data_IF_671772348502
#
_entry.id   IF_671772348502
#
_cell.length_a   1.000
_cell.length_b   1.000
_cell.length_c   1.000
_cell.angle_alpha   90.00
_cell.angle_beta   90.00
_cell.angle_gamma   90.00
#
_symmetry.space_group_name_H-M   'P 1'
#
loop_
_entity.id
_entity.type
_entity.pdbx_description
1 polymer ?
#
# COMPACT_ATOMS: atom_id res chain seq x y z
N UNK A 1 12.94 5.45 24.39
CA UNK A 1 12.17 3.88 23.54
C UNK A 1 10.74 4.02 23.44
N UNK A 2 10.36 3.85 22.31
CA UNK A 2 9.01 3.59 22.28
C UNK A 2 8.56 1.91 22.90
N UNK A 3 7.70 2.48 23.58
CA UNK A 3 7.39 0.61 24.15
C UNK A 3 6.59 -0.56 23.00
N UNK A 4 5.67 0.19 21.71
CA UNK A 4 5.03 -0.46 20.64
C UNK A 4 6.39 -0.16 19.22
N UNK A 5 6.51 -1.29 18.44
CA UNK A 5 6.91 -1.03 17.14
C UNK A 5 6.14 -0.09 16.42
N UNK A 6 7.61 0.82 15.71
CA UNK A 6 7.27 1.70 15.17
C UNK A 6 7.65 1.28 13.58
N UNK A 7 6.29 1.42 12.37
CA UNK A 7 6.31 1.52 11.25
C UNK A 7 6.77 2.74 10.87
N UNK A 8 7.41 3.10 9.65
CA UNK A 8 7.60 4.21 8.85
C UNK A 8 7.35 4.39 7.50
N UNK A 9 6.39 5.03 7.91
CA UNK A 9 6.18 5.29 6.37
C UNK A 9 6.49 6.12 5.46
N UNK A 10 6.63 5.94 3.82
CA UNK A 10 7.45 7.09 2.88
C UNK A 10 6.99 6.97 1.92
N UNK A 11 6.94 7.90 1.07
CA UNK A 11 6.28 7.75 -0.09
C UNK A 11 7.28 8.85 -0.85
N UNK A 12 8.16 8.54 -2.02
CA UNK A 12 8.96 9.17 -2.78
C UNK A 12 9.01 9.06 -4.35
N UNK A 13 9.29 10.30 -5.07
CA UNK A 13 9.16 10.21 -6.19
C UNK A 13 10.15 9.47 -6.89
N UNK A 14 11.95 9.56 -6.74
CA UNK A 14 12.64 8.76 -7.55
C UNK A 14 13.43 7.87 -6.67
N UNK A 15 13.95 6.64 -7.53
CA UNK A 15 14.40 5.70 -6.74
C UNK A 15 15.88 5.92 -6.25
N UNK A 16 16.24 6.94 -5.50
CA UNK A 16 17.11 7.19 -5.27
C UNK A 16 17.27 7.62 -3.96
N UNK A 17 15.87 8.28 -3.72
CA UNK A 17 15.53 8.80 -2.75
C UNK A 17 14.76 7.58 -1.77
N UNK A 18 14.05 6.62 -2.54
CA UNK A 18 13.59 5.48 -1.48
C UNK A 18 14.73 5.08 -1.29
N UNK A 19 16.17 5.06 -1.13
CA UNK A 19 17.47 4.21 -0.71
C UNK A 19 18.25 4.73 0.52
N UNK A 20 17.74 6.39 0.24
CA UNK A 20 18.43 7.55 1.21
C UNK A 20 17.41 7.19 1.96
N UNK A 21 15.94 7.45 2.43
CA UNK A 21 15.36 7.50 3.21
C UNK A 21 15.38 6.37 4.02
N UNK A 22 15.05 5.06 3.34
CA UNK A 22 14.97 3.94 4.09
C UNK A 22 16.13 3.69 4.92
N UNK A 23 17.33 3.64 3.85
CA UNK A 23 18.80 3.87 5.51
C UNK A 23 18.53 4.85 6.62
N UNK A 24 18.19 6.02 6.59
CA UNK A 24 17.76 6.83 7.43
C UNK A 24 16.93 6.28 8.59
N UNK A 25 15.69 5.76 8.27
CA UNK A 25 15.22 5.13 8.84
C UNK A 25 15.33 4.14 9.94
N UNK A 26 15.80 3.30 8.78
CA UNK A 26 16.49 2.22 9.96
C UNK A 26 17.65 2.33 10.72
N UNK A 27 18.98 3.26 10.48
CA UNK A 27 19.62 4.29 11.56
C UNK A 27 18.29 5.31 12.68
N UNK A 28 17.54 5.60 12.35
CA UNK A 28 16.64 6.25 13.60
C UNK A 28 15.91 4.86 14.30
N UNK A 29 16.42 3.87 13.85
CA UNK A 29 15.84 2.68 15.29
C UNK A 29 14.27 2.88 14.43
N UNK A 30 13.38 2.71 13.49
CA UNK A 30 12.31 2.13 13.15
C UNK A 30 12.50 0.62 13.18
N UNK A 31 11.39 -0.08 13.42
CA UNK A 31 11.10 -2.02 13.49
C UNK A 31 10.70 -2.49 12.46
N UNK A 32 10.09 -1.50 11.26
CA UNK A 32 9.85 -1.73 9.78
C UNK A 32 9.59 -0.86 9.20
N UNK A 33 9.56 -0.32 7.87
CA UNK A 33 9.34 0.43 6.60
C UNK A 33 8.35 0.16 5.91
N UNK A 34 6.95 1.05 5.60
CA UNK A 34 6.25 0.69 4.90
C UNK A 34 6.46 2.00 3.51
N UNK A 35 6.52 1.07 2.36
CA UNK A 35 6.85 1.89 0.77
C UNK A 35 5.33 2.51 0.56
N UNK A 36 4.89 3.24 0.55
CA UNK A 36 3.72 3.52 0.08
C UNK A 36 4.03 4.09 -1.72
N UNK A 37 3.89 3.62 -2.95
CA UNK A 37 3.69 3.36 -3.97
C UNK A 37 2.13 4.27 -5.02
N UNK A 38 2.06 5.16 -4.89
CA UNK A 38 0.72 5.80 -5.42
C UNK A 38 0.67 7.00 -6.44
N UNK A 39 0.71 5.97 -7.63
CA UNK A 39 0.55 6.86 -8.91
C UNK A 39 -0.36 6.40 -9.52
N UNK A 40 -1.23 7.11 -10.44
CA UNK A 40 -1.78 7.27 -11.59
C UNK A 40 -1.43 7.16 -13.05
N UNK A 41 -1.66 5.68 -13.70
CA UNK A 41 -1.08 5.71 -15.63
C UNK A 41 -1.65 6.13 -16.13
N UNK A 42 -1.19 7.04 -16.61
CA UNK A 42 -2.11 8.52 -17.41
C UNK A 42 -1.22 8.63 -19.02
N UNK A 43 -0.31 7.85 -18.81
CA UNK A 43 0.26 8.01 -20.11
C UNK A 43 -0.11 7.30 -21.51
N UNK A 44 -0.41 7.90 -22.53
CA UNK A 44 -0.55 6.97 -24.12
C UNK A 44 0.44 5.95 -24.05
N UNK A 45 1.80 6.14 -24.22
CA UNK A 45 2.81 5.62 -24.23
C UNK A 45 2.98 3.99 -23.40
N UNK A 46 1.93 4.07 -22.81
CA UNK A 46 2.51 2.94 -21.15
C UNK A 46 2.54 1.77 -21.67
N UNK A 47 3.48 1.41 -21.05
CA UNK A 47 3.98 0.13 -21.50
C UNK A 47 3.46 -1.24 -20.23
N UNK A 48 2.19 -2.38 -20.77
CA UNK A 48 1.48 -2.79 -20.21
C UNK A 48 2.98 -3.99 -19.07
N UNK A 49 2.53 -3.34 -18.00
CA UNK A 49 3.00 -3.93 -16.86
C UNK A 49 4.36 -3.59 -15.92
N UNK A 50 4.68 -2.59 -17.13
CA UNK A 50 5.65 -1.39 -15.91
C UNK A 50 5.40 -1.07 -14.66
N UNK A 51 4.26 -0.96 -14.52
CA UNK A 51 3.88 -0.08 -13.32
C UNK A 51 3.94 -1.40 -12.25
N UNK A 52 3.51 -2.80 -12.43
CA UNK A 52 3.84 -3.48 -11.48
C UNK A 52 5.42 -4.19 -11.02
N UNK A 53 5.91 -3.64 -12.47
CA UNK A 53 7.64 -4.02 -12.26
C UNK A 53 8.13 -3.08 -11.72
N UNK A 54 7.53 -1.72 -11.48
CA UNK A 54 8.38 -0.47 -10.56
C UNK A 54 7.89 -1.31 -9.51
N UNK A 55 7.10 -1.32 -8.69
CA UNK A 55 7.03 -1.84 -7.27
C UNK A 55 7.69 -3.40 -7.50
N UNK A 56 8.15 -3.83 -8.13
CA UNK A 56 9.13 -5.03 -7.50
C UNK A 56 10.56 -4.14 -7.59
N UNK A 57 11.18 -3.38 -8.63
CA UNK A 57 12.56 -2.85 -8.66
C UNK A 57 12.41 -2.14 -7.66
N UNK A 58 11.35 -1.47 -7.06
CA UNK A 58 11.93 -0.25 -6.23
C UNK A 58 11.96 -1.13 -4.69
N UNK A 59 10.96 -2.49 -4.12
CA UNK A 59 11.57 -3.16 -3.13
C UNK A 59 12.72 -3.70 -3.34
N UNK A 60 12.91 -4.39 -4.20
CA UNK A 60 14.44 -5.07 -4.76
C UNK A 60 15.68 -4.03 -3.99
N UNK A 61 15.71 -2.41 -4.87
CA UNK A 61 16.66 -1.78 -4.37
C UNK A 61 16.36 -1.11 -2.74
N UNK A 62 15.69 -0.87 -2.26
CA UNK A 62 14.97 -1.22 -0.60
C UNK A 62 15.97 -1.94 -0.26
N UNK A 63 15.75 -3.08 -0.20
CA UNK A 63 16.01 -4.43 0.32
C UNK A 63 17.99 -4.61 0.25
N UNK A 64 18.59 -4.02 -0.70
CA UNK A 64 19.87 -4.14 -0.41
C UNK A 64 20.47 -3.47 0.81
N UNK A 65 19.82 -2.31 0.88
CA UNK A 65 20.74 -1.72 2.15
C UNK A 65 19.85 -1.75 3.47
N UNK A 66 18.97 -2.43 3.94
CA UNK A 66 18.25 -2.32 5.05
C UNK A 66 17.86 -3.85 4.99
N UNK A 67 18.05 -4.10 6.48
CA UNK A 67 17.59 -5.30 7.35
C UNK A 67 16.53 -5.64 7.69
N UNK A 68 15.84 -4.47 8.09
CA UNK A 68 14.14 -4.77 8.71
C UNK A 68 13.64 -4.69 7.85
N UNK A 69 12.22 -5.33 8.29
CA UNK A 69 10.67 -5.89 7.86
C UNK A 69 10.42 -4.59 6.49
N UNK A 70 10.16 -4.64 4.91
CA UNK A 70 9.71 -4.17 4.19
C UNK A 70 8.12 -3.83 3.92
N UNK A 71 7.27 -3.45 3.98
CA UNK A 71 5.77 -3.33 3.49
C UNK A 71 5.31 -2.58 2.56
N UNK A 72 4.74 -3.14 1.82
CA UNK A 72 4.54 -2.48 0.44
C UNK A 72 3.33 -2.10 0.76
N UNK A 73 2.47 -1.12 0.08
CA UNK A 73 1.61 -0.25 0.33
C UNK A 73 0.84 -0.32 -1.04
N UNK A 74 -0.17 -0.52 -1.93
CA UNK A 74 -0.43 -0.82 -2.77
C UNK A 74 -1.80 0.39 -3.37
N UNK A 75 -1.79 0.87 -4.63
CA UNK A 75 -3.01 1.27 -4.90
C UNK A 75 -3.86 0.16 -5.51
N UNK A 76 -5.04 0.80 -5.40
CA UNK A 76 -6.05 -0.68 -6.10
C UNK A 76 -6.25 -0.19 -7.48
N UNK A 77 -5.46 0.54 -8.14
CA UNK A 77 -5.21 0.58 -10.05
C UNK A 77 -4.61 -0.31 -10.77
N UNK A 78 -4.20 -2.15 -10.19
CA UNK A 78 -3.35 -2.76 -10.61
C UNK A 78 -4.32 -4.02 -11.33
N UNK A 79 -3.93 -4.08 -12.23
CA UNK A 79 -4.11 -4.92 -13.19
C UNK A 79 -5.03 -6.53 -12.16
N UNK A 80 -3.80 -7.07 -11.35
CA UNK A 80 -3.71 -8.25 -11.15
C UNK A 80 -3.09 -8.23 -9.85
N UNK A 81 -4.12 -7.65 -8.60
CA UNK A 81 -3.23 -7.95 -7.27
C UNK A 81 -2.48 -8.53 -7.05
N UNK A 82 -2.83 -9.76 -6.89
CA UNK A 82 -2.77 -11.15 -6.72
C UNK A 82 -1.58 -11.80 -6.86
N UNK A 83 -1.54 -11.70 -8.78
CA UNK A 83 0.20 -11.94 -9.03
C UNK A 83 1.43 -10.72 -8.53
N UNK A 84 0.89 -9.64 -8.89
CA UNK A 84 1.61 -8.66 -7.98
C UNK A 84 2.17 -9.14 -6.69
N UNK A 85 1.21 -9.20 -5.30
CA UNK A 85 1.88 -9.75 -4.16
C UNK A 85 2.52 -10.97 -4.31
N UNK A 86 2.29 -11.99 -4.98
CA UNK A 86 3.17 -12.96 -5.28
C UNK A 86 4.37 -12.68 -5.63
N UNK A 87 4.70 -11.77 -6.91
CA UNK A 87 6.21 -11.21 -7.17
C UNK A 87 6.53 -10.58 -5.93
N UNK A 88 6.16 -9.59 -4.86
CA UNK A 88 6.56 -9.09 -3.94
C UNK A 88 6.86 -10.24 -2.71
N UNK A 89 5.80 -10.86 -2.06
CA UNK A 89 6.65 -11.62 -1.31
C UNK A 89 8.42 -12.57 -2.09
N UNK A 90 7.73 -13.51 -3.65
CA UNK A 90 9.37 -13.83 -3.78
C UNK A 90 10.24 -12.68 -4.10
N UNK A 91 10.10 -11.41 -3.67
CA UNK A 91 11.41 -10.22 -3.66
C UNK A 91 11.53 -10.15 -2.34
N UNK A 92 11.32 -10.53 -1.30
CA UNK A 92 11.44 -9.81 -0.30
C UNK A 92 10.47 -9.27 0.76
N UNK A 93 9.55 -8.52 0.38
CA UNK A 93 8.38 -8.15 1.09
C UNK A 93 7.74 -8.76 2.26
N UNK A 94 7.61 -8.34 3.43
CA UNK A 94 7.10 -8.90 5.04
C UNK A 94 5.79 -8.55 4.65
N UNK A 95 5.10 -7.81 4.23
CA UNK A 95 3.83 -7.74 3.88
C UNK A 95 3.27 -6.48 3.24
N UNK A 96 1.70 -6.79 2.66
CA UNK A 96 1.02 -5.72 1.97
C UNK A 96 0.07 -4.87 2.55
N UNK A 97 0.19 -3.94 2.40
CA UNK A 97 -1.32 -2.78 3.13
C UNK A 97 -2.24 -2.39 1.43
N UNK A 98 -3.33 -3.10 1.52
CA UNK A 98 -4.49 -2.67 1.07
C UNK A 98 -5.48 -2.13 1.17
N UNK A 99 -6.07 -1.05 0.74
CA UNK A 99 -5.27 -0.42 -0.33
C UNK A 99 -5.00 1.18 -0.04
N UNK A 100 -3.93 2.10 -0.46
CA UNK A 100 -4.27 3.41 -0.29
C UNK A 100 -4.87 3.60 -0.91
N UNK A 101 -5.29 4.65 -0.61
CA UNK A 101 -6.45 5.84 -1.93
C UNK A 101 -6.27 6.62 -2.53
N UNK A 102 -6.73 6.91 -3.28
CA UNK A 102 -6.53 8.17 -4.43
C UNK A 102 -7.25 9.02 -4.02
N UNK A 103 -6.84 10.76 -3.97
CA UNK A 103 -7.47 11.38 -4.18
C UNK A 103 -9.08 11.44 -5.16
N UNK A 104 -9.54 12.35 -4.84
CA UNK A 104 -11.22 11.95 -5.10
C UNK A 104 -11.51 13.32 -5.74
N UNK A 105 -11.52 13.94 -7.05
CA UNK A 105 -11.77 14.71 -7.46
C UNK A 105 -13.61 15.08 -7.64
N UNK A 106 -13.83 15.94 -7.30
CA UNK A 106 -15.59 15.99 -7.66
C UNK A 106 -15.88 17.42 -8.63
N UNK A 107 -16.88 17.58 -9.31
CA UNK A 107 -16.92 19.21 -9.89
C UNK A 107 -18.33 19.92 -9.85
N UNK A 108 -18.16 20.98 -9.08
CA UNK A 108 -19.17 22.10 -8.70
C UNK A 108 -19.88 22.40 -10.21
N UNK A 109 -21.05 22.05 -10.52
CA UNK A 109 -21.55 22.41 -11.31
C UNK A 109 -22.53 23.52 -11.93
N UNK A 110 -22.34 24.47 -10.86
CA UNK A 110 -22.58 25.69 -11.00
C UNK A 110 -21.52 26.53 -11.12
N UNK A 111 -20.49 26.46 -11.03
CA UNK A 111 -19.17 27.17 -11.30
C UNK A 111 -18.48 26.75 -12.21
N UNK A 112 -18.66 25.24 -12.79
CA UNK A 112 -18.42 24.57 -13.70
C UNK A 112 -16.30 24.33 -13.54
N UNK A 113 -15.88 24.37 -12.05
CA UNK A 113 -14.96 24.38 -11.74
C UNK A 113 -14.44 22.34 -10.92
N UNK A 114 -13.51 22.19 -11.00
CA UNK A 114 -13.18 21.18 -10.40
C UNK A 114 -12.50 21.52 -8.68
N UNK A 115 -13.13 20.76 -7.42
CA UNK A 115 -13.77 20.87 -6.29
C UNK A 115 -13.07 19.39 -5.76
N UNK A 116 -12.33 19.65 -4.30
CA UNK A 116 -12.20 18.63 -3.67
C UNK A 116 -13.51 17.85 -3.40
N UNK A 117 -13.04 16.22 -3.26
CA UNK A 117 -14.22 15.41 -3.12
C UNK A 117 -14.05 15.02 -1.15
N UNK A 118 -14.78 13.64 -1.22
CA UNK A 118 -14.15 13.82 0.40
C UNK A 118 -12.61 13.35 0.78
N UNK A 119 -12.30 14.09 1.19
CA UNK A 119 -10.89 13.46 2.00
C UNK A 119 -10.43 12.69 3.06
N UNK A 120 -11.38 11.94 3.51
CA UNK A 120 -11.68 10.79 4.33
C UNK A 120 -12.29 9.63 3.86
N UNK A 121 -11.80 8.43 4.27
CA UNK A 121 -12.53 7.39 3.60
C UNK A 121 -13.67 7.32 4.31
N UNK A 122 -14.60 6.92 3.92
CA UNK A 122 -15.90 6.12 4.40
C UNK A 122 -16.30 4.88 4.12
N UNK A 123 -17.32 4.20 5.26
CA UNK A 123 -17.18 2.86 5.73
C UNK A 123 -17.73 1.92 4.19
N UNK A 124 -18.10 2.09 3.32
CA UNK A 124 -18.22 1.60 1.79
C UNK A 124 -16.97 1.17 1.35
N UNK A 125 -15.88 2.33 1.50
CA UNK A 125 -14.81 2.02 1.26
C UNK A 125 -13.80 0.50 1.40
N UNK A 126 -13.97 0.04 2.33
CA UNK A 126 -13.77 -1.47 3.03
C UNK A 126 -13.97 -2.30 2.34
N UNK A 127 -15.22 -2.06 1.62
CA UNK A 127 -15.31 -3.35 0.25
C UNK A 127 -14.31 -3.97 -0.32
N UNK A 128 -13.32 -2.89 -1.05
CA UNK A 128 -12.59 -3.32 -2.00
C UNK A 128 -11.16 -4.14 -1.44
N UNK A 129 -10.89 -3.47 -0.13
CA UNK A 129 -9.44 -4.16 0.48
C UNK A 129 -10.29 -5.61 0.71
N UNK A 130 -11.27 -6.18 1.99
CA UNK A 130 -11.80 -6.53 1.97
C UNK A 130 -11.69 -7.81 0.59
N UNK A 131 -12.05 -7.74 -0.08
CA UNK A 131 -12.50 -8.28 -1.50
C UNK A 131 -10.96 -9.07 -1.74
N UNK A 132 -9.82 -8.55 -1.62
CA UNK A 132 -8.69 -8.49 -2.40
C UNK A 132 -8.07 -8.90 -0.97
N UNK A 133 -7.79 -8.84 0.17
CA UNK A 133 -7.77 -9.54 1.04
C UNK A 133 -8.13 -11.24 0.89
N UNK A 134 -9.29 -10.95 1.07
CA UNK A 134 -9.39 -12.84 0.98
C UNK A 134 -9.37 -13.43 -0.36
N UNK A 135 -9.23 -13.16 -1.00
CA UNK A 135 -8.53 -13.34 -2.87
C UNK A 135 -7.21 -13.18 -2.63
N UNK A 136 -6.62 -12.61 -2.04
CA UNK A 136 -4.49 -12.77 -2.29
C UNK A 136 -4.83 -13.52 -1.22
N UNK A 137 -5.10 -13.77 0.05
CA UNK A 137 -4.63 -14.50 1.37
C UNK A 137 -4.43 -15.90 1.33
N UNK A 138 -5.50 -16.26 0.51
CA UNK A 138 -6.21 -17.72 0.09
C UNK A 138 -5.29 -18.37 -0.92
N UNK A 139 -4.43 -17.40 -1.62
CA UNK A 139 -3.40 -18.13 -2.74
C UNK A 139 -1.74 -17.85 -2.40
N UNK A 140 -1.53 -16.54 -1.90
CA UNK A 140 -0.60 -16.23 -1.64
C UNK A 140 -0.36 -16.20 0.37
N UNK A 141 -0.25 -17.31 0.84
CA UNK A 141 -0.43 -17.55 2.19
C UNK A 141 0.50 -16.50 3.48
N UNK A 142 1.53 -17.01 2.31
CA UNK A 142 2.53 -16.68 3.50
C UNK A 142 3.88 -15.22 3.41
N UNK A 143 2.66 -14.23 3.09
CA UNK A 143 2.99 -12.31 3.53
C UNK A 143 2.37 -12.09 4.40
N UNK A 144 1.90 -11.25 5.29
CA UNK A 144 1.02 -10.29 5.79
C UNK A 144 0.06 -9.62 5.12
N UNK A 145 -0.80 -9.42 5.71
CA UNK A 145 -1.93 -8.48 4.85
C UNK A 145 -2.52 -7.33 5.86
N UNK A 146 -2.31 -6.56 5.71
CA UNK A 146 -2.80 -5.63 6.14
C UNK A 146 -4.67 -4.23 5.49
N UNK A 147 -5.23 -4.00 5.85
CA UNK A 147 -6.26 -3.54 5.27
C UNK A 147 -6.27 -1.94 5.39
N UNK A 148 -6.32 -1.24 4.57
CA UNK A 148 -6.49 0.22 4.58
C UNK A 148 -7.60 0.61 3.86
N UNK A 149 -8.42 1.39 4.46
CA UNK A 149 -9.76 2.09 4.40
C UNK A 149 -10.52 1.85 4.58
N UNK A 150 -11.78 2.93 4.89
CA UNK A 150 -12.96 1.98 5.15
C UNK A 150 -13.15 1.63 6.64
N UNK A 151 -11.96 1.58 7.66
CA UNK A 151 -12.14 1.16 8.87
C UNK A 151 -12.89 2.13 9.49
N UNK A 152 -14.04 2.48 9.92
CA UNK A 152 -14.44 3.51 10.63
C UNK A 152 -14.87 2.92 12.08
N UNK A 153 -14.95 1.47 12.28
CA UNK A 153 -15.44 1.06 13.93
C UNK A 153 -14.74 -0.14 14.26
N UNK A 154 -15.06 -0.95 15.17
CA UNK A 154 -14.59 -2.58 15.64
C UNK A 154 -15.06 -3.38 14.53
N UNK A 155 -16.32 -3.31 14.29
CA UNK A 155 -16.72 -4.49 13.42
C UNK A 155 -15.68 -4.49 11.79
N UNK A 156 -16.00 -3.06 11.72
CA UNK A 156 -14.79 -2.90 10.30
C UNK A 156 -13.65 -3.75 10.57
N UNK A 157 -12.06 -3.74 11.62
CA UNK A 157 -11.06 -4.49 11.94
C UNK A 157 -11.68 -5.75 12.06
N UNK A 158 -12.88 -6.22 12.51
CA UNK A 158 -13.43 -7.67 12.61
C UNK A 158 -13.01 -8.13 11.31
N UNK A 159 -13.75 -7.98 10.53
CA UNK A 159 -14.40 -8.17 9.12
C UNK A 159 -12.86 -7.84 8.05
N UNK A 160 -11.61 -7.10 8.67
CA UNK A 160 -10.53 -7.15 7.82
C UNK A 160 -9.91 -8.42 8.18
N UNK A 161 -9.64 -8.59 9.92
CA UNK A 161 -8.83 -10.10 10.46
C UNK A 161 -9.99 -11.21 9.42
N UNK A 162 -11.17 -11.67 9.92
CA UNK A 162 -12.01 -12.21 8.63
C UNK A 162 -11.50 -12.41 7.61
N UNK A 163 -11.40 -11.75 6.65
CA UNK A 163 -10.92 -11.56 5.36
C UNK A 163 -9.50 -12.33 5.44
N UNK A 164 -8.52 -12.36 5.93
CA UNK A 164 -6.98 -13.08 6.34
C UNK A 164 -6.33 -11.50 6.51
N UNK A 165 -6.62 -10.44 6.96
CA UNK A 165 -5.67 -9.74 7.30
C UNK A 165 -5.12 -10.00 8.51
N UNK A 166 -3.00 -9.63 8.79
CA UNK A 166 -3.00 -9.61 10.18
C UNK A 166 -2.59 -8.33 11.12
N UNK A 167 -3.22 -7.18 10.14
CA UNK A 167 -3.29 -5.90 11.08
C UNK A 167 -4.75 -4.88 9.94
N UNK A 168 -4.30 -3.87 10.72
CA UNK A 168 -5.67 -3.05 9.91
C UNK A 168 -5.29 -1.79 10.20
N UNK A 169 -5.07 -0.34 9.44
CA UNK A 169 -4.90 0.42 9.67
C UNK A 169 -6.47 1.52 9.55
N UNK A 170 -5.91 2.89 10.40
CA UNK A 170 -7.50 3.49 11.14
C UNK A 170 -6.90 4.74 10.39
#
# INVERSE_FOLDING_TARGET
VCPIPIIASINCYSDSEWVDFAKQIEEAGADAIEINILALQSDVQYTYGSFEQRHIDILRHIKRPVSIPVIMKLGDNLTNPVALIDQLYANGAAAVVLFNRFYQPDINIEKMEHISGEIFSNASDLAIPLRWIGIASAVVDKIDYAASGGVANAEAVVKAILAGASAVEV
#
